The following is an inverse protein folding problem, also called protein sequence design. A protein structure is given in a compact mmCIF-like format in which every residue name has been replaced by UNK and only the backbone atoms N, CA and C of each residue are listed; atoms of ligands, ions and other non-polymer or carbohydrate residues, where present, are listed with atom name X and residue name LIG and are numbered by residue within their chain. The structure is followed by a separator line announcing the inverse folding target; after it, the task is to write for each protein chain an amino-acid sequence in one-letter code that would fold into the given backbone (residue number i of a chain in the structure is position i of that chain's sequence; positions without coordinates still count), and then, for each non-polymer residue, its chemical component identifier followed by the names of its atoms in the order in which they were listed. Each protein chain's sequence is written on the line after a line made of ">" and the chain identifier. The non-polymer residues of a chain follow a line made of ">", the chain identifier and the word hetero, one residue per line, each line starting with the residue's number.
data_IF_204049121698
#
_entry.id   IF_204049121698
#
_cell.length_a   1.000
_cell.length_b   1.000
_cell.length_c   1.000
_cell.angle_alpha   90.00
_cell.angle_beta   90.00
_cell.angle_gamma   90.00
#
_symmetry.space_group_name_H-M   'P 1'
#
loop_
_entity.id
_entity.type
_entity.pdbx_description
1 polymer ?
#
# COMPACT_ATOMS: atom_id res chain seq x y z
N UNK A 1 -8.41 18.56 -6.10
CA UNK A 1 -8.92 16.65 -5.29
C UNK A 1 -9.68 16.96 -3.95
N UNK A 2 -11.21 16.85 -4.27
CA UNK A 2 -11.13 16.63 -2.70
C UNK A 2 -11.47 15.48 -1.91
N UNK A 3 -11.14 15.28 -0.56
CA UNK A 3 -11.31 13.73 -0.37
C UNK A 3 -12.25 13.01 0.07
N UNK A 4 -12.64 12.27 -0.19
CA UNK A 4 -13.71 11.37 0.20
C UNK A 4 -14.21 11.74 1.41
N UNK A 5 -15.76 11.40 0.93
CA UNK A 5 -16.64 11.54 2.08
C UNK A 5 -16.42 10.57 2.97
N UNK A 6 -16.29 10.46 4.23
CA UNK A 6 -16.55 8.89 4.94
C UNK A 6 -17.15 9.20 6.09
N UNK A 7 -17.62 7.81 6.99
CA UNK A 7 -17.92 8.08 8.11
C UNK A 7 -17.18 8.18 8.93
N UNK A 8 -18.12 9.19 10.26
CA UNK A 8 -17.52 9.07 11.60
C UNK A 8 -16.50 7.87 11.82
N UNK A 9 -16.47 6.99 12.31
CA UNK A 9 -15.57 5.83 12.73
C UNK A 9 -14.51 5.54 11.43
N UNK A 10 -14.42 5.81 10.30
CA UNK A 10 -13.82 5.93 9.36
C UNK A 10 -12.80 7.03 9.50
N UNK A 11 -13.48 7.92 9.68
CA UNK A 11 -12.16 9.39 10.14
C UNK A 11 -11.51 9.02 11.39
N UNK A 12 -12.31 9.02 12.35
CA UNK A 12 -11.22 8.41 13.46
C UNK A 12 -10.25 7.13 13.45
N UNK A 13 -10.28 6.47 12.48
CA UNK A 13 -9.02 5.45 12.21
C UNK A 13 -8.01 6.32 11.18
N UNK A 14 -8.68 6.81 10.78
CA UNK A 14 -7.93 7.41 9.70
C UNK A 14 -6.95 8.58 10.32
N UNK A 15 -7.44 9.34 11.51
CA UNK A 15 -6.47 9.96 12.27
C UNK A 15 -5.61 9.47 13.27
N UNK A 16 -6.08 8.06 13.89
CA UNK A 16 -5.15 7.24 14.72
C UNK A 16 -4.38 6.97 14.35
N UNK A 17 -4.07 6.28 13.22
CA UNK A 17 -3.34 5.78 11.68
C UNK A 17 -2.32 6.91 11.21
N UNK A 18 -2.84 7.62 11.20
CA UNK A 18 -1.84 8.78 10.38
C UNK A 18 -0.80 9.66 12.04
N UNK A 19 -1.85 9.51 13.07
CA UNK A 19 -1.07 9.83 14.19
C UNK A 19 0.18 8.93 14.74
N UNK A 20 0.14 7.75 14.53
CA UNK A 20 0.85 6.83 14.75
C UNK A 20 1.61 6.99 14.01
N UNK A 21 1.65 6.87 12.58
CA UNK A 21 2.54 7.06 11.68
C UNK A 21 3.37 8.60 11.66
N UNK A 22 3.03 9.74 11.92
CA UNK A 22 3.87 10.74 12.52
C UNK A 22 4.81 10.68 13.70
N UNK A 23 3.98 10.18 14.77
CA UNK A 23 5.03 9.41 15.62
C UNK A 23 6.29 8.61 15.63
N UNK A 24 5.97 7.74 14.58
CA UNK A 24 7.15 6.45 13.64
C UNK A 24 8.05 7.69 13.02
N UNK A 25 7.41 8.71 12.67
CA UNK A 25 8.12 9.33 11.60
C UNK A 25 8.37 8.61 10.09
N UNK A 26 7.45 8.06 9.89
CA UNK A 26 7.28 7.05 8.34
C UNK A 26 6.23 8.61 7.52
N UNK A 27 5.68 9.38 8.16
CA UNK A 27 5.00 10.55 6.85
C UNK A 27 5.00 12.25 7.87
N UNK A 28 5.53 12.97 7.25
CA UNK A 28 5.23 14.39 7.40
C UNK A 28 4.34 15.32 6.77
N UNK A 29 4.22 16.16 7.39
CA UNK A 29 3.32 17.23 6.77
C UNK A 29 3.50 17.80 6.15
N UNK A 30 3.04 17.88 4.33
CA UNK A 30 3.26 17.95 3.12
C UNK A 30 2.77 19.50 2.55
N UNK A 31 2.81 20.25 1.96
CA UNK A 31 2.55 21.57 1.53
C UNK A 31 2.29 21.29 -0.41
N UNK A 32 2.52 19.65 -1.09
CA UNK A 32 2.32 19.25 -2.18
C UNK A 32 1.58 19.34 -3.16
N UNK A 33 1.87 20.09 -4.13
CA UNK A 33 0.75 20.37 -5.08
C UNK A 33 0.01 18.95 -5.61
N UNK A 34 0.47 17.75 -5.21
CA UNK A 34 -0.17 16.38 -5.16
C UNK A 34 -0.56 15.97 -4.43
N UNK A 35 -1.70 15.71 -3.86
CA UNK A 35 -2.35 14.53 -2.69
C UNK A 35 -3.30 13.51 -3.54
N UNK A 36 -2.85 12.24 -2.59
CA UNK A 36 -4.23 11.15 -2.82
C UNK A 36 -4.53 11.47 -1.61
N UNK A 37 -6.09 10.45 -2.13
CA UNK A 37 -7.03 10.41 -0.99
C UNK A 37 -6.71 8.74 -0.28
N UNK A 38 -6.92 9.17 0.94
CA UNK A 38 -6.53 7.78 1.37
C UNK A 38 -8.50 7.32 2.25
N UNK A 39 -7.93 6.12 2.21
CA UNK A 39 -9.70 4.94 2.25
C UNK A 39 -9.20 4.01 3.21
N UNK A 40 -10.15 3.77 3.85
CA UNK A 40 -10.42 2.37 4.50
C UNK A 40 -11.04 1.24 3.92
N UNK A 41 -9.96 0.38 4.18
CA UNK A 41 -10.35 -1.04 3.35
C UNK A 41 -10.60 -1.95 4.24
N UNK A 42 -11.60 -2.68 3.95
CA UNK A 42 -12.09 -4.04 5.26
C UNK A 42 -10.70 -4.97 5.18
N UNK A 43 -10.33 -5.70 6.12
CA UNK A 43 -9.26 -6.94 5.84
C UNK A 43 -9.95 -8.27 6.09
N UNK A 44 -10.49 -8.95 5.45
CA UNK A 44 -11.41 -9.85 5.52
C UNK A 44 -10.64 -11.56 6.15
N UNK A 45 -9.04 -11.75 5.55
CA UNK A 45 -8.25 -12.77 5.84
C UNK A 45 -7.31 -11.92 7.05
N UNK A 46 -7.32 -11.18 7.64
CA UNK A 46 -6.72 -10.72 8.67
C UNK A 46 -7.67 -10.51 10.03
N UNK A 47 -7.61 -11.80 11.03
CA UNK A 47 -8.57 -10.92 12.26
C UNK A 47 -8.13 -9.91 12.88
N UNK A 48 -6.77 -10.31 12.93
CA UNK A 48 -5.95 -8.93 13.99
C UNK A 48 -6.40 -7.86 13.51
N UNK A 49 -6.69 -7.44 11.97
CA UNK A 49 -6.58 -5.96 11.50
C UNK A 49 -7.18 -6.11 10.51
N UNK A 50 -8.80 -6.22 10.99
CA UNK A 50 -9.94 -6.12 10.34
C UNK A 50 -10.36 -4.81 9.01
N UNK A 51 -9.64 -3.84 9.79
CA UNK A 51 -9.57 -2.71 8.21
C UNK A 51 -8.16 -1.89 8.58
N UNK A 52 -8.21 -1.74 7.42
CA UNK A 52 -6.72 -1.19 7.21
C UNK A 52 -6.68 0.89 6.32
N UNK A 53 -6.03 1.48 6.77
CA UNK A 53 -6.13 2.88 6.17
C UNK A 53 -4.78 2.15 4.53
N UNK A 54 -5.63 2.57 3.72
CA UNK A 54 -4.93 2.52 1.83
C UNK A 54 -5.06 3.78 1.60
N UNK A 55 -4.08 4.27 0.69
CA UNK A 55 -3.50 5.64 0.10
C UNK A 55 -3.90 4.95 -1.83
N UNK A 56 -4.85 6.05 -2.49
CA UNK A 56 -5.55 5.28 -3.61
C UNK A 56 -3.97 6.29 -4.38
N UNK A 57 -3.39 4.98 -4.92
CA UNK A 57 -1.83 6.08 -6.24
C UNK A 57 -2.36 5.59 -7.35
N UNK A 58 -3.64 4.70 -7.91
CA UNK A 58 -3.72 4.56 -9.10
C UNK A 58 -3.51 5.65 -10.30
N UNK A 59 -4.46 7.38 -10.08
CA UNK A 59 -3.96 8.20 -10.76
C UNK A 59 -2.51 8.58 -10.69
N UNK A 60 -1.32 8.58 -9.48
CA UNK A 60 -0.11 8.77 -9.75
C UNK A 60 0.56 7.64 -10.58
N UNK A 61 -0.15 6.64 -10.39
CA UNK A 61 0.88 5.03 -10.87
C UNK A 61 0.79 5.29 -12.56
N UNK A 62 -0.58 6.13 -13.18
CA UNK A 62 -0.55 6.16 -14.47
C UNK A 62 0.32 7.27 -14.34
N UNK A 63 0.54 8.30 -14.26
CA UNK A 63 2.02 9.48 -14.15
C UNK A 63 3.08 8.79 -13.66
N UNK A 64 3.55 7.56 -13.59
CA UNK A 64 5.12 7.32 -12.91
C UNK A 64 5.27 5.93 -13.35
N UNK A 65 6.55 6.08 -14.34
CA UNK A 65 7.07 5.55 -15.20
C UNK A 65 7.67 4.02 -14.23
N UNK A 66 7.39 3.15 -14.11
CA UNK A 66 8.66 2.31 -13.13
C UNK A 66 10.05 2.18 -13.84
N UNK A 67 10.97 2.82 -13.54
CA UNK A 67 12.45 2.21 -13.48
C UNK A 67 12.54 0.76 -13.86
N UNK A 68 11.78 -0.13 -14.32
CA UNK A 68 12.27 -1.62 -14.44
C UNK A 68 13.56 -1.78 -15.12
N UNK A 69 14.67 -1.23 -14.77
CA UNK A 69 16.19 -1.35 -14.79
C UNK A 69 16.60 -2.89 -13.74
N UNK A 70 15.66 -3.24 -12.24
CA UNK A 70 16.46 -3.66 -11.91
C UNK A 70 16.12 -4.16 -10.47
N UNK A 71 14.28 -4.91 -10.69
CA UNK A 71 13.39 -6.09 -10.16
C UNK A 71 13.47 -6.83 -10.73
N UNK A 72 14.59 -8.26 -10.68
CA UNK A 72 13.90 -9.48 -11.20
C UNK A 72 13.30 -10.16 -9.90
N UNK A 73 12.12 -9.67 -9.71
CA UNK A 73 11.03 -10.61 -9.49
C UNK A 73 11.33 -12.15 -9.67
N UNK A 74 12.23 -13.07 -8.73
CA UNK A 74 11.61 -14.53 -9.43
C UNK A 74 10.37 -15.04 -9.38
N UNK A 75 9.36 -14.97 -10.28
CA UNK A 75 7.92 -15.63 -9.62
C UNK A 75 8.23 -17.20 -9.71
N UNK A 76 6.63 -17.29 -8.86
CA UNK A 76 6.83 -18.24 -8.04
C UNK A 76 7.02 -19.53 -9.17
N UNK A 77 6.93 -19.98 -10.39
CA UNK A 77 7.07 -20.59 -11.40
C UNK A 77 8.87 -20.42 -11.84
N UNK A 78 9.44 -19.04 -11.74
CA UNK A 78 11.15 -19.20 -11.41
C UNK A 78 11.75 -20.06 -10.41
N UNK A 79 10.64 -19.89 -9.33
CA UNK A 79 11.61 -20.48 -7.99
C UNK A 79 11.42 -22.26 -8.19
N UNK A 80 9.55 -22.25 -8.97
CA UNK A 80 9.16 -23.69 -9.00
C UNK A 80 10.73 -24.52 -9.96
N UNK A 81 11.45 -23.74 -10.90
CA UNK A 81 12.00 -24.33 -12.01
C UNK A 81 13.42 -24.92 -10.95
N UNK A 82 13.60 -23.38 -10.63
CA UNK A 82 15.51 -23.93 -9.68
C UNK A 82 14.93 -24.59 -8.48
N UNK A 83 13.77 -25.24 -7.82
CA UNK A 83 13.49 -25.95 -7.14
C UNK A 83 13.82 -27.51 -8.24
N UNK A 84 12.99 -27.60 -8.99
CA UNK A 84 13.13 -28.73 -9.58
C UNK A 84 14.32 -29.43 -10.68
N UNK A 85 14.75 -28.72 -10.57
CA UNK A 85 16.32 -28.55 -11.62
C UNK A 85 17.11 -28.94 -10.35
N UNK A 86 17.30 -28.74 -9.15
CA UNK A 86 18.14 -29.02 -7.83
C UNK A 86 17.33 -30.56 -7.49
N UNK A 87 16.40 -31.40 -7.71
CA UNK A 87 15.86 -32.45 -7.28
C UNK A 87 15.98 -33.54 -8.17
N UNK A 88 16.52 -33.26 -9.57
CA UNK A 88 16.90 -34.27 -10.36
C UNK A 88 16.21 -35.32 -10.59
N UNK A 89 14.99 -34.82 -11.19
CA UNK A 89 14.24 -35.61 -12.15
C UNK A 89 13.95 -35.83 -13.36
#
# INVERSE_FOLDING_TARGET
>A
MQPYSTSGANLRLIREETSQWLKKGIIRPSKSPYASPAIVVKSPHQPSMPKRMSVDYRFLNTKTSIASATYRHFDLQDIWIMVRDSVGH
#
